data_IF_496601351383
#
_entry.id   IF_496601351383
#
_cell.length_a   1.000
_cell.length_b   1.000
_cell.length_c   1.000
_cell.angle_alpha   90.00
_cell.angle_beta   90.00
_cell.angle_gamma   90.00
#
_symmetry.space_group_name_H-M   'P 1'
#
loop_
_entity.id
_entity.type
_entity.pdbx_description
1 polymer ?
#
# COMPACT_ATOMS: atom_id res chain seq x y z
N UNK A 1 -37.29 29.34 -3.99
CA UNK A 1 -38.00 28.03 -3.33
C UNK A 1 -36.41 26.73 -3.47
N UNK A 2 -36.60 26.84 -2.31
CA UNK A 2 -35.36 25.80 -2.05
C UNK A 2 -35.25 24.53 -2.58
N UNK A 3 -34.26 24.23 -3.48
CA UNK A 3 -33.84 23.61 -4.08
C UNK A 3 -32.25 22.56 -3.69
N UNK A 4 -32.00 21.37 -4.17
CA UNK A 4 -30.66 20.97 -3.65
C UNK A 4 -30.86 20.05 -5.17
N UNK A 5 -29.54 19.75 -5.64
CA UNK A 5 -28.72 19.03 -6.49
C UNK A 5 -27.70 18.19 -5.57
N UNK A 6 -27.34 17.00 -5.96
CA UNK A 6 -26.53 15.94 -5.29
C UNK A 6 -25.68 15.36 -6.49
N UNK A 7 -24.12 15.18 -6.39
CA UNK A 7 -22.74 14.95 -6.95
C UNK A 7 -22.36 13.54 -6.44
N UNK A 8 -21.99 12.65 -6.83
CA UNK A 8 -21.64 11.25 -6.73
C UNK A 8 -19.93 10.98 -6.89
N UNK A 9 -19.19 11.03 -5.98
CA UNK A 9 -17.84 10.94 -6.47
C UNK A 9 -17.53 8.90 -5.63
N UNK A 10 -17.01 8.11 -7.14
CA UNK A 10 -16.48 6.97 -6.35
C UNK A 10 -15.10 6.73 -6.86
N UNK A 11 -14.27 5.90 -5.58
CA UNK A 11 -12.91 5.70 -5.60
C UNK A 11 -13.27 4.03 -6.08
N UNK A 12 -12.90 3.28 -6.93
CA UNK A 12 -12.73 1.66 -7.49
C UNK A 12 -11.43 1.32 -7.63
N UNK A 13 -11.22 0.39 -6.51
CA UNK A 13 -10.29 -0.18 -6.68
C UNK A 13 -10.10 -1.89 -7.53
N UNK A 14 -9.02 -1.60 -7.85
CA UNK A 14 -8.71 -2.87 -8.57
C UNK A 14 -7.79 -4.19 -8.79
N UNK A 15 -7.88 -4.88 -8.81
CA UNK A 15 -6.54 -5.81 -7.87
C UNK A 15 -6.46 -7.62 -9.06
N UNK A 16 -5.10 -7.01 -9.39
CA UNK A 16 -4.43 -7.75 -10.36
C UNK A 16 -3.24 -7.82 -10.54
N UNK A 17 -2.96 -9.16 -11.38
CA UNK A 17 -1.41 -9.54 -11.45
C UNK A 17 -0.31 -8.83 -12.02
N UNK A 18 0.88 -9.11 -12.01
CA UNK A 18 2.11 -8.13 -13.34
C UNK A 18 1.69 -8.49 -14.25
N UNK A 19 0.69 -9.88 -14.85
CA UNK A 19 0.38 -9.17 -16.43
C UNK A 19 -0.97 -8.73 -16.44
N UNK A 20 -1.46 -8.08 -15.43
CA UNK A 20 -2.83 -7.33 -15.32
C UNK A 20 -4.41 -7.75 -15.64
N UNK A 21 -4.29 -9.27 -15.30
CA UNK A 21 -5.33 -9.90 -15.06
C UNK A 21 -6.03 -9.61 -14.12
N UNK A 22 -7.42 -9.27 -13.34
CA UNK A 22 -8.26 -9.40 -12.45
C UNK A 22 -8.12 -10.85 -11.97
N UNK A 23 -7.63 -10.72 -10.67
CA UNK A 23 -7.15 -12.00 -9.81
C UNK A 23 -8.51 -11.34 -8.29
N UNK A 24 -8.55 -10.63 -7.84
CA UNK A 24 -9.93 -10.22 -6.84
C UNK A 24 -11.60 -9.26 -7.65
N UNK A 25 -12.02 -9.54 -6.85
CA UNK A 25 -13.49 -8.33 -7.46
C UNK A 25 -13.20 -7.13 -6.77
N UNK A 26 -13.23 -5.92 -7.81
CA UNK A 26 -13.37 -4.76 -7.21
C UNK A 26 -13.86 -4.27 -5.96
N UNK A 27 -13.73 -3.07 -5.60
CA UNK A 27 -14.06 -2.98 -4.28
C UNK A 27 -13.81 -1.35 -4.87
N UNK A 28 -15.48 -0.26 -4.44
CA UNK A 28 -15.61 0.93 -4.65
C UNK A 28 -15.69 1.71 -3.30
N UNK A 29 -15.49 3.00 -3.36
CA UNK A 29 -16.39 3.79 -2.42
C UNK A 29 -16.87 5.35 -3.11
N UNK A 30 -17.86 5.57 -1.90
CA UNK A 30 -18.70 6.86 -2.91
C UNK A 30 -18.65 7.67 -1.60
N UNK A 31 -18.35 8.64 -2.05
CA UNK A 31 -19.10 9.99 -1.27
C UNK A 31 -20.04 10.97 -2.31
N UNK A 32 -21.04 11.53 -1.83
CA UNK A 32 -22.34 11.80 -1.74
C UNK A 32 -22.04 13.53 -1.28
N UNK A 33 -21.79 14.46 -2.34
CA UNK A 33 -21.68 15.99 -1.91
C UNK A 33 -23.37 16.44 -2.19
N UNK A 34 -23.82 17.27 -1.62
CA UNK A 34 -25.32 18.05 -1.44
C UNK A 34 -25.07 19.72 -1.25
N UNK A 35 -25.62 20.05 -2.82
CA UNK A 35 -25.67 21.36 -2.69
C UNK A 35 -26.90 22.14 -3.17
N UNK A 36 -27.52 23.09 -2.24
CA UNK A 36 -28.22 23.73 -2.01
C UNK A 36 -28.03 25.02 -2.96
N UNK A 37 -29.86 25.12 -3.46
CA UNK A 37 -30.12 26.97 -4.18
C UNK A 37 -31.62 27.35 -3.61
N UNK A 38 -31.52 28.42 -4.72
CA UNK A 38 -32.57 28.52 -5.06
C UNK A 38 -33.36 28.94 -6.02
N UNK A 39 -34.57 28.28 -6.36
CA UNK A 39 -35.40 28.28 -7.90
C UNK A 39 -36.55 29.85 -7.82
N UNK A 40 -36.13 31.14 -9.05
CA UNK A 40 -37.30 31.56 -8.93
C UNK A 40 -38.24 31.10 -9.57
N UNK A 41 -39.67 31.54 -9.27
CA UNK A 41 -40.82 30.77 -9.64
C UNK A 41 -41.41 31.55 -10.50
N UNK A 42 -41.21 32.62 -11.06
CA UNK A 42 -41.51 33.46 -12.46
C UNK A 42 -40.65 32.91 -13.29
N UNK A 43 -39.54 33.24 -13.09
CA UNK A 43 -38.42 33.00 -14.22
C UNK A 43 -38.13 31.62 -14.28
N UNK A 44 -38.04 30.59 -13.20
CA UNK A 44 -37.98 29.39 -13.11
C UNK A 44 -36.28 28.95 -13.07
N UNK A 45 -35.68 30.25 -13.60
CA UNK A 45 -33.98 30.10 -13.00
C UNK A 45 -33.48 29.52 -11.42
N UNK A 46 -32.57 29.21 -11.78
CA UNK A 46 -31.68 28.37 -10.49
C UNK A 46 -30.58 29.21 -10.13
N UNK A 47 -30.22 29.46 -8.79
CA UNK A 47 -28.82 30.17 -8.61
C UNK A 47 -28.66 29.36 -7.48
N UNK A 48 -27.68 28.17 -7.31
CA UNK A 48 -26.92 27.64 -6.23
C UNK A 48 -25.87 28.02 -5.85
N UNK A 49 -25.86 28.08 -4.31
CA UNK A 49 -24.88 28.37 -3.11
C UNK A 49 -23.55 28.84 -3.71
N UNK A 50 -23.14 29.98 -3.95
CA UNK A 50 -21.67 30.45 -4.56
C UNK A 50 -20.46 29.81 -3.19
N UNK A 51 -21.20 30.26 -2.43
CA UNK A 51 -20.29 29.54 -1.27
C UNK A 51 -20.11 28.60 -1.02
N UNK A 52 -21.14 27.73 -1.13
CA UNK A 52 -20.71 25.86 -1.47
C UNK A 52 -19.07 25.25 -1.69
N UNK A 53 -19.00 25.06 -0.32
CA UNK A 53 -17.64 24.20 -0.22
C UNK A 53 -17.82 23.08 0.67
N UNK A 54 -17.53 21.92 0.27
CA UNK A 54 -17.33 20.22 0.86
C UNK A 54 -16.29 19.68 0.59
N UNK A 55 -15.84 19.10 1.99
CA UNK A 55 -14.76 18.24 1.33
C UNK A 55 -15.06 16.63 2.42
N UNK A 56 -15.35 15.81 1.89
CA UNK A 56 -15.23 14.40 2.16
C UNK A 56 -13.97 13.78 1.86
N UNK A 57 -14.02 12.38 2.53
CA UNK A 57 -13.09 11.79 2.19
C UNK A 57 -12.85 9.87 1.99
N UNK A 58 -12.43 9.47 0.66
CA UNK A 58 -12.22 8.26 0.89
C UNK A 58 -11.97 7.50 2.07
N UNK A 59 -11.76 6.24 2.75
CA UNK A 59 -11.12 5.63 3.60
C UNK A 59 -10.10 5.21 2.83
N UNK A 60 -8.97 4.35 3.93
CA UNK A 60 -7.76 3.86 3.46
C UNK A 60 -8.47 2.53 3.23
N UNK A 61 -8.23 1.73 2.26
CA UNK A 61 -8.90 0.01 2.24
C UNK A 61 -7.03 -0.75 1.94
N UNK A 62 -7.46 -1.28 2.95
CA UNK A 62 -5.86 -2.58 3.50
C UNK A 62 -6.08 -3.37 1.85
N UNK A 63 -5.46 -4.14 1.54
CA UNK A 63 -5.35 -4.58 0.25
C UNK A 63 -5.59 -6.24 0.63
N UNK A 64 -6.59 -7.08 0.42
CA UNK A 64 -6.86 -8.57 0.64
C UNK A 64 -5.63 -8.98 0.63
N UNK A 65 -5.70 -10.64 1.41
CA UNK A 65 -4.95 -11.54 1.56
C UNK A 65 -5.56 -12.50 -0.19
N UNK A 66 -4.91 -12.80 -0.94
CA UNK A 66 -5.20 -13.66 -2.12
C UNK A 66 -4.83 -14.69 -2.26
N UNK A 67 -5.44 -15.69 -2.69
CA UNK A 67 -4.38 -17.33 -2.40
C UNK A 67 -3.56 -17.00 -3.99
N UNK A 68 -2.21 -17.56 -3.50
CA UNK A 68 -1.29 -17.76 -4.69
C UNK A 68 -1.37 -16.71 -5.09
N UNK A 69 -1.06 -15.78 -4.44
CA UNK A 69 -0.22 -14.13 -4.58
C UNK A 69 -0.34 -13.38 -3.45
N UNK A 70 1.07 -12.92 -3.18
CA UNK A 70 1.80 -12.42 -2.44
C UNK A 70 2.25 -10.27 -2.45
N UNK A 71 2.25 -9.88 -2.26
CA UNK A 71 3.87 -8.72 -2.17
C UNK A 71 2.45 -7.79 -2.98
N UNK A 72 1.07 -7.63 -2.00
CA UNK A 72 0.35 -6.42 -2.98
C UNK A 72 1.05 -4.92 -2.83
N UNK A 73 0.89 -4.22 -4.05
CA UNK A 73 1.18 -3.20 -4.28
C UNK A 73 0.41 -2.18 -5.01
N UNK A 74 0.30 -1.06 -4.38
CA UNK A 74 0.40 -0.97 -2.29
C UNK A 74 -0.39 -1.69 -1.47
N UNK A 75 0.29 -2.26 -0.74
CA UNK A 75 -0.21 -2.92 0.58
C UNK A 75 -1.90 -2.40 1.30
N UNK A 76 -1.79 -1.07 1.59
CA UNK A 76 -2.64 -0.33 1.75
C UNK A 76 -3.34 0.80 0.89
N UNK A 77 -3.79 0.83 -0.45
CA UNK A 77 -4.46 2.21 -0.30
C UNK A 77 -4.85 3.34 0.67
N UNK A 78 -4.18 4.16 0.42
CA UNK A 78 -4.46 5.63 1.30
C UNK A 78 -5.52 6.34 0.95
N UNK A 79 -6.42 6.76 1.94
CA UNK A 79 -7.32 7.54 2.20
C UNK A 79 -7.10 9.14 1.53
N UNK A 80 -8.55 9.13 1.02
CA UNK A 80 -7.90 10.53 0.24
C UNK A 80 -8.85 11.51 0.26
N UNK A 81 -8.51 13.00 0.22
CA UNK A 81 -9.76 13.69 0.64
C UNK A 81 -10.15 14.94 -0.66
N UNK A 82 -11.72 14.68 -0.96
CA UNK A 82 -12.31 15.20 -2.07
C UNK A 82 -12.99 16.05 -1.69
N UNK A 83 -12.59 17.81 -2.26
CA UNK A 83 -13.49 19.16 -2.04
C UNK A 83 -14.18 19.48 -3.35
N UNK A 84 -15.71 19.57 -3.69
CA UNK A 84 -16.20 20.13 -3.82
C UNK A 84 -16.93 21.20 -3.81
N UNK A 85 -17.18 22.72 -4.53
CA UNK A 85 -17.68 23.60 -4.61
C UNK A 85 -18.28 24.06 -5.89
N UNK A 86 -19.34 24.95 -5.83
CA UNK A 86 -19.91 25.33 -6.81
C UNK A 86 -19.42 25.08 -8.20
N UNK A 87 -18.26 25.89 -8.65
CA UNK A 87 -17.54 25.90 -10.21
C UNK A 87 -16.91 24.43 -10.59
N UNK A 88 -16.96 23.63 -9.57
CA UNK A 88 -16.35 21.86 -10.26
C UNK A 88 -17.55 20.93 -9.65
N UNK A 89 -18.58 21.33 -8.93
CA UNK A 89 -20.46 20.30 -8.53
C UNK A 89 -20.60 19.38 -9.41
N UNK A 90 -20.04 19.91 -10.79
CA UNK A 90 -21.00 18.89 -12.38
C UNK A 90 -19.72 18.30 -12.58
N UNK A 91 -18.24 18.16 -12.44
CA UNK A 91 -17.76 17.82 -13.25
C UNK A 91 -17.62 15.80 -12.60
N UNK A 92 -16.77 15.41 -13.40
CA UNK A 92 -16.61 13.89 -12.92
C UNK A 92 -15.70 13.99 -11.96
N UNK A 93 -15.87 13.29 -10.29
CA UNK A 93 -14.82 13.01 -9.98
C UNK A 93 -14.71 11.54 -9.23
N UNK A 94 -14.99 10.77 -10.37
CA UNK A 94 -14.48 9.24 -9.86
C UNK A 94 -12.87 9.25 -10.17
N UNK A 95 -12.29 8.09 -9.74
CA UNK A 95 -10.77 8.31 -9.54
C UNK A 95 -11.00 6.52 -9.27
N UNK A 96 -9.95 6.13 -9.79
CA UNK A 96 -9.65 4.19 -10.41
C UNK A 96 -7.63 3.94 -9.58
N UNK A 97 -7.74 2.95 -8.70
CA UNK A 97 -6.57 3.28 -8.13
C UNK A 97 -6.15 1.36 -8.39
N UNK A 98 -4.95 0.86 -8.75
CA UNK A 98 -4.30 -0.45 -8.75
C UNK A 98 -3.72 -1.30 -7.97
N UNK A 99 -4.27 -2.03 -7.56
CA UNK A 99 -3.45 -2.85 -6.55
C UNK A 99 -2.63 -3.87 -7.47
N UNK A 100 -1.16 -4.21 -7.52
CA UNK A 100 -0.58 -5.16 -8.28
C UNK A 100 -0.31 -6.25 -7.16
N UNK A 101 -0.06 -7.99 -7.52
CA UNK A 101 0.53 -8.55 -6.88
C UNK A 101 1.20 -9.60 -7.62
N UNK A 102 2.69 -10.04 -6.76
CA UNK A 102 3.05 -10.81 -6.98
C UNK A 102 2.26 -12.47 -6.81
N UNK A 103 2.80 -13.48 -8.41
CA UNK A 103 2.19 -14.43 -8.17
C UNK A 103 3.25 -15.42 -7.18
N UNK A 104 2.37 -16.17 -6.41
CA UNK A 104 3.53 -16.99 -5.56
C UNK A 104 4.53 -17.78 -6.87
N UNK A 105 5.11 -18.39 -6.46
CA UNK A 105 6.31 -19.55 -6.91
C UNK A 105 6.87 -20.60 -6.06
N UNK A 106 6.29 -21.69 -6.83
CA UNK A 106 6.76 -23.07 -5.60
C UNK A 106 8.05 -22.66 -6.06
N UNK A 107 9.37 -22.61 -4.38
CA UNK A 107 10.79 -22.87 -4.76
C UNK A 107 10.70 -24.29 -5.45
N UNK A 108 11.59 -24.03 -6.82
CA UNK A 108 11.91 -25.73 -7.31
C UNK A 108 12.29 -26.98 -6.14
N UNK A 109 11.61 -27.62 -6.24
CA UNK A 109 11.80 -29.32 -5.59
C UNK A 109 12.70 -29.18 -6.20
N UNK A 110 13.86 -29.56 -5.67
CA UNK A 110 15.10 -30.31 -6.46
C UNK A 110 14.52 -31.61 -6.01
N UNK A 111 14.58 -32.84 -7.36
CA UNK A 111 14.33 -33.75 -7.33
C UNK A 111 15.69 -34.81 -6.80
N UNK A 112 15.47 -35.43 -5.50
CA UNK A 112 16.61 -35.94 -5.02
C UNK A 112 17.42 -36.88 -6.24
N UNK A 113 18.05 -36.78 -6.80
CA UNK A 113 19.18 -37.27 -7.84
C UNK A 113 19.65 -39.27 -7.76
N UNK A 114 18.76 -40.05 -7.91
CA UNK A 114 18.82 -41.49 -7.73
C UNK A 114 19.99 -41.77 -7.77
N UNK A 115 20.46 -42.99 -6.89
CA UNK A 115 21.30 -43.39 -6.12
C UNK A 115 22.50 -44.09 -7.91
N UNK A 116 23.82 -44.14 -7.56
CA UNK A 116 24.69 -45.07 -8.23
C UNK A 116 26.00 -45.36 -7.04
N UNK A 117 26.41 -47.28 -6.88
CA UNK A 117 26.89 -47.21 -5.38
C UNK A 117 28.20 -47.03 -5.40
N UNK A 118 28.91 -47.46 -4.16
CA UNK A 118 30.42 -47.86 -4.53
C UNK A 118 30.37 -48.29 -2.72
N UNK A 119 30.86 -49.37 -2.87
CA UNK A 119 31.62 -49.90 -1.21
C UNK A 119 32.97 -50.79 -1.96
N UNK A 120 33.70 -51.59 -0.49
CA UNK A 120 33.23 -50.81 0.65
C UNK A 120 34.66 -50.60 1.62
N UNK A 121 35.00 -50.07 2.52
CA UNK A 121 35.47 -50.46 3.90
C UNK A 121 37.10 -50.55 3.86
N UNK A 122 38.19 -49.38 4.65
CA UNK A 122 38.33 -49.54 5.91
C UNK A 122 38.53 -48.40 6.99
N UNK A 123 38.82 -48.28 7.85
CA UNK A 123 38.86 -49.51 9.20
C UNK A 123 38.11 -48.71 9.82
N UNK A 124 37.25 -49.20 11.16
CA UNK A 124 36.72 -48.93 12.19
C UNK A 124 35.99 -49.85 13.18
N UNK A 125 36.62 -49.77 14.22
CA UNK A 125 36.42 -51.11 15.35
C UNK A 125 35.87 -50.90 16.53
N UNK A 126 34.67 -51.74 17.09
CA UNK A 126 34.17 -51.62 18.37
C UNK A 126 33.32 -50.34 19.37
N UNK A 127 31.98 -50.82 18.81
CA UNK A 127 31.26 -50.39 19.87
C UNK A 127 31.06 -51.39 21.03
N UNK A 128 30.70 -51.51 22.46
CA UNK A 128 29.41 -50.19 22.42
C UNK A 128 29.53 -49.76 24.18
N UNK A 129 28.60 -49.10 25.19
CA UNK A 129 27.77 -49.23 25.39
C UNK A 129 26.94 -48.12 26.15
N UNK A 130 25.78 -48.26 26.02
CA UNK A 130 24.94 -47.14 27.21
C UNK A 130 24.39 -48.02 28.69
N UNK A 131 24.02 -47.39 29.39
CA UNK A 131 23.08 -45.83 29.58
C UNK A 131 23.42 -45.34 31.24
N UNK A 132 23.40 -43.98 31.10
CA UNK A 132 22.47 -43.07 32.25
C UNK A 132 22.97 -42.86 33.65
N UNK A 133 22.69 -41.71 33.89
CA UNK A 133 23.24 -40.76 35.33
C UNK A 133 22.55 -39.28 35.49
N UNK A 134 21.84 -39.11 36.27
CA UNK A 134 20.97 -38.03 36.42
C UNK A 134 21.53 -36.67 36.59
N UNK A 135 20.89 -35.60 36.93
CA UNK A 135 21.43 -33.86 37.26
C UNK A 135 20.38 -32.99 37.30
N UNK A 136 19.32 -32.75 38.32
CA UNK A 136 18.97 -31.74 38.35
C UNK A 136 19.27 -30.46 38.83
N UNK A 137 19.22 -28.90 38.95
CA UNK A 137 19.07 -27.87 39.78
C UNK A 137 18.77 -26.79 39.00
N UNK A 138 17.69 -25.87 38.94
CA UNK A 138 17.00 -25.24 39.76
C UNK A 138 17.62 -23.92 39.81
N UNK A 139 16.25 -22.83 39.63
CA UNK A 139 15.70 -21.69 39.54
C UNK A 139 17.18 -20.91 40.69
N UNK A 140 16.79 -19.40 39.86
CA UNK A 140 17.39 -18.22 41.08
C UNK A 140 16.36 -17.14 40.34
N UNK A 141 15.32 -16.80 41.70
CA UNK A 141 14.54 -15.39 40.72
C UNK A 141 15.24 -14.55 41.90
N UNK A 142 15.42 -13.21 41.55
CA UNK A 142 15.75 -12.13 42.10
C UNK A 142 15.33 -10.62 41.38
N UNK A 143 14.81 -9.68 42.14
CA UNK A 143 14.16 -8.16 41.53
C UNK A 143 14.81 -7.32 41.12
N UNK A 144 14.12 -7.16 40.26
CA UNK A 144 13.89 -5.25 40.26
C UNK A 144 14.05 -4.32 40.39
N UNK A 145 14.69 -3.13 39.42
CA UNK A 145 14.58 -2.31 39.56
C UNK A 145 14.63 -1.34 38.19
N UNK A 146 13.30 -0.17 38.07
CA UNK A 146 13.10 0.80 37.14
C UNK A 146 14.49 1.79 36.32
N UNK A 147 14.44 1.27 34.97
CA UNK A 147 14.33 2.59 34.29
C UNK A 147 14.20 3.12 32.35
N UNK A 148 13.59 4.23 32.41
CA UNK A 148 13.08 4.42 30.79
C UNK A 148 14.06 4.74 29.84
N UNK A 149 13.10 4.51 28.99
CA UNK A 149 13.58 4.82 27.40
C UNK A 149 14.71 4.43 27.05
N UNK A 150 14.59 3.40 26.02
CA UNK A 150 15.22 2.80 24.69
C UNK A 150 14.98 3.33 22.92
N UNK A 151 15.86 4.27 22.86
CA UNK A 151 15.27 3.91 21.86
C UNK A 151 16.30 3.58 20.84
N UNK A 152 16.49 3.35 19.62
CA UNK A 152 17.03 2.31 19.16
C UNK A 152 18.62 3.27 18.60
N UNK A 153 19.81 2.69 18.69
CA UNK A 153 20.58 3.22 17.84
C UNK A 153 20.70 3.71 16.44
N UNK A 154 21.08 4.34 16.32
CA UNK A 154 21.00 4.97 14.53
C UNK A 154 22.73 5.16 14.25
N UNK A 155 22.98 4.50 13.52
CA UNK A 155 24.70 4.32 12.81
C UNK A 155 24.74 4.77 11.75
N UNK A 156 25.30 5.69 10.86
CA UNK A 156 25.10 5.79 9.51
C UNK A 156 25.51 6.99 9.03
N UNK A 157 26.27 7.37 9.38
CA UNK A 157 27.35 9.03 9.49
C UNK A 157 27.44 10.03 8.38
N UNK A 158 26.56 10.74 8.12
CA UNK A 158 27.10 11.51 7.34
C UNK A 158 26.52 13.44 7.69
N UNK A 159 27.55 14.38 8.22
CA UNK A 159 26.88 15.27 8.81
C UNK A 159 26.89 16.38 7.45
N UNK A 160 25.03 16.26 7.45
CA UNK A 160 25.13 18.16 7.05
C UNK A 160 23.84 18.96 7.64
N UNK A 161 23.50 19.95 8.65
CA UNK A 161 22.45 19.37 8.86
C UNK A 161 21.92 20.70 8.12
N UNK A 162 20.27 20.47 7.44
CA UNK A 162 19.26 21.65 7.37
C UNK A 162 17.58 20.97 7.54
N UNK A 163 17.33 21.06 8.66
CA UNK A 163 15.85 20.86 8.96
C UNK A 163 14.93 21.56 7.76
N UNK A 164 14.55 21.05 7.20
CA UNK A 164 13.78 21.35 6.08
C UNK A 164 12.34 20.14 6.41
N UNK A 165 11.28 20.87 7.24
CA UNK A 165 10.35 20.52 7.18
C UNK A 165 9.43 20.87 6.36
N UNK A 166 8.82 19.87 5.01
CA UNK A 166 7.68 20.42 3.93
C UNK A 166 8.65 19.79 2.47
N UNK A 167 7.63 19.30 2.08
CA UNK A 167 7.73 19.00 0.01
C UNK A 167 9.07 19.33 -0.79
N UNK A 168 9.09 18.22 -1.04
CA UNK A 168 9.58 17.97 -2.58
C UNK A 168 9.71 16.86 -2.90
N UNK A 169 9.52 15.46 -3.66
CA UNK A 169 10.05 14.85 -4.71
C UNK A 169 9.67 14.84 -6.14
N UNK A 170 10.72 15.07 -6.75
CA UNK A 170 10.87 15.77 -8.37
C UNK A 170 10.70 14.49 -9.06
N UNK A 171 9.78 14.62 -10.51
CA UNK A 171 9.81 13.58 -11.65
C UNK A 171 10.71 13.62 -12.47
N UNK A 172 11.24 12.53 -12.55
CA UNK A 172 12.49 12.05 -13.62
C UNK A 172 11.75 12.38 -14.87
N UNK A 173 11.99 12.77 -15.83
CA UNK A 173 11.50 12.91 -17.28
C UNK A 173 13.03 13.05 -17.70
N UNK A 174 13.30 12.34 -19.19
CA UNK A 174 14.64 12.17 -19.70
C UNK A 174 14.02 11.68 -21.35
N UNK A 175 14.67 12.33 -22.43
CA UNK A 175 14.01 12.33 -24.01
C UNK A 175 12.86 13.24 -24.08
N UNK A 176 13.59 14.45 -25.41
CA UNK A 176 14.22 14.32 -26.46
C UNK A 176 14.60 14.51 -27.87
N UNK A 177 14.73 15.88 -28.08
CA UNK A 177 15.11 16.86 -28.64
C UNK A 177 13.97 17.02 -30.19
N UNK A 178 14.02 18.36 -30.47
CA UNK A 178 13.04 18.80 -31.86
C UNK A 178 13.78 19.67 -32.69
N UNK A 179 14.49 19.82 -33.37
CA UNK A 179 14.97 21.40 -33.70
C UNK A 179 13.51 22.60 -34.41
N UNK A 180 13.89 23.36 -34.02
CA UNK A 180 13.86 24.94 -35.00
C UNK A 180 14.34 25.15 -36.05
N UNK A 181 14.54 25.34 -37.13
CA UNK A 181 15.46 26.07 -38.13
C UNK A 181 14.69 27.57 -39.27
N UNK A 182 15.15 28.35 -38.38
CA UNK A 182 14.24 29.86 -39.23
C UNK A 182 14.82 30.12 -40.23
N UNK A 183 13.89 30.35 -41.40
CA UNK A 183 14.48 31.03 -42.70
C UNK A 183 13.55 31.84 -42.81
N UNK A 184 14.14 33.02 -43.11
CA UNK A 184 13.69 34.84 -43.69
C UNK A 184 12.02 35.00 -43.35
#
# INVERSE_FOLDING_TARGET
MDVERSQTATQTIHYVDQDGNTIHPDQSQTLTFKQKGDKDLVTGEIVWDPAYQETLNFDKVASPAISGYQNPNPALVPGSGLTLNDGNFTADHNSEVTVVYEKVTEPATQTPGDNQPAEPNKNGNLTPDAPAATGKNTNNTARETENKDRKLPQTGDNEDDFAYAGFFSMILGLLGLGFLKKRD
#
